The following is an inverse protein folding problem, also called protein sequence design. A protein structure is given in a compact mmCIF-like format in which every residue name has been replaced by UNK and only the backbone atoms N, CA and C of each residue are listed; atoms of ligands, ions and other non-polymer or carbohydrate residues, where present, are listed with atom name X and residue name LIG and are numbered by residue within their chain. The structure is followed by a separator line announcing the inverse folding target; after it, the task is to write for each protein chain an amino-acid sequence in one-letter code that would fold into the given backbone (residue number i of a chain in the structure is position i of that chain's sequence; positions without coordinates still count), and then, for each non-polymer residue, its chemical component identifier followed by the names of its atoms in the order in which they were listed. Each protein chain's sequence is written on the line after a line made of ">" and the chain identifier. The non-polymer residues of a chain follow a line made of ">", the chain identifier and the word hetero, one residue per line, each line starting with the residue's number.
data_IF_232649572531
#
_entry.id   IF_232649572531
#
_cell.length_a   1.000
_cell.length_b   1.000
_cell.length_c   1.000
_cell.angle_alpha   90.00
_cell.angle_beta   90.00
_cell.angle_gamma   90.00
#
_symmetry.space_group_name_H-M   'P 1'
#
loop_
_entity.id
_entity.type
_entity.pdbx_description
1 polymer ?
#
# COMPACT_ATOMS: atom_id res chain seq x y z
N UNK A 1 30.72 -10.32 17.30
CA UNK A 1 29.54 -9.37 17.07
C UNK A 1 28.67 -9.84 15.48
N UNK A 2 27.46 -8.75 15.92
CA UNK A 2 26.55 -9.15 15.00
C UNK A 2 27.43 -8.59 14.01
N UNK A 3 27.52 -9.41 12.56
CA UNK A 3 27.31 -8.25 11.47
C UNK A 3 26.50 -7.64 10.68
N UNK A 4 26.49 -6.56 10.26
CA UNK A 4 25.36 -5.86 9.39
C UNK A 4 25.22 -6.17 7.93
N UNK A 5 24.73 -6.70 7.04
CA UNK A 5 24.94 -6.71 5.32
C UNK A 5 23.79 -6.86 4.80
N UNK A 6 23.80 -6.64 3.41
CA UNK A 6 22.82 -7.35 2.40
C UNK A 6 22.87 -8.80 2.77
N UNK A 7 21.26 -9.57 2.26
CA UNK A 7 21.51 -10.98 2.39
C UNK A 7 21.78 -11.43 0.77
N UNK A 8 22.55 -12.88 0.86
CA UNK A 8 23.55 -13.14 0.08
C UNK A 8 22.33 -14.42 -0.80
N UNK A 9 22.65 -14.17 -1.55
CA UNK A 9 21.28 -15.19 -2.54
C UNK A 9 21.16 -16.71 -1.59
N UNK A 10 21.97 -17.47 -1.26
CA UNK A 10 21.92 -18.79 -0.63
C UNK A 10 21.40 -18.44 0.62
N UNK A 11 20.91 -16.99 1.24
CA UNK A 11 20.76 -16.61 2.37
C UNK A 11 19.43 -16.38 2.51
N UNK A 12 18.74 -16.07 1.86
CA UNK A 12 17.61 -16.33 1.42
C UNK A 12 16.38 -16.68 2.06
N UNK A 13 16.66 -18.28 1.74
CA UNK A 13 16.60 -19.41 2.72
C UNK A 13 15.89 -18.94 4.36
N UNK A 14 17.12 -18.76 4.57
CA UNK A 14 17.03 -18.35 6.51
C UNK A 14 16.57 -17.04 6.69
N UNK A 15 16.42 -15.87 5.51
CA UNK A 15 15.50 -15.02 5.88
C UNK A 15 14.01 -15.57 5.96
N UNK A 16 13.30 -16.22 5.18
CA UNK A 16 12.36 -16.73 4.90
C UNK A 16 12.01 -17.48 6.42
N UNK A 17 12.57 -18.45 6.47
CA UNK A 17 12.75 -19.27 7.72
C UNK A 17 12.68 -18.37 9.31
N UNK A 18 12.86 -17.21 9.39
CA UNK A 18 13.00 -16.60 10.34
C UNK A 18 11.95 -15.84 9.97
N UNK A 19 11.55 -15.49 9.07
CA UNK A 19 9.81 -14.77 8.71
C UNK A 19 8.85 -15.65 8.97
N UNK A 20 8.84 -16.77 8.74
CA UNK A 20 7.84 -17.79 8.81
C UNK A 20 8.02 -18.50 10.81
N UNK A 21 8.94 -18.37 10.96
CA UNK A 21 8.65 -18.85 12.75
C UNK A 21 7.97 -17.35 13.51
N UNK A 22 8.77 -16.59 12.99
CA UNK A 22 8.30 -15.33 13.65
C UNK A 22 6.63 -14.66 13.27
N UNK A 23 6.40 -14.85 12.07
CA UNK A 23 4.86 -14.52 11.84
C UNK A 23 3.70 -15.47 11.49
N UNK A 24 4.14 -16.66 11.02
CA UNK A 24 3.56 -17.73 10.84
C UNK A 24 2.98 -18.59 12.03
N UNK A 25 1.71 -19.05 11.42
CA UNK A 25 1.27 -20.16 12.31
C UNK A 25 0.38 -21.11 11.79
N UNK A 26 0.26 -22.54 11.93
CA UNK A 26 -0.46 -23.83 11.50
C UNK A 26 -1.60 -23.34 10.37
N UNK A 27 -1.79 -23.79 9.16
CA UNK A 27 -2.34 -23.39 8.28
C UNK A 27 -2.18 -21.69 7.39
N UNK A 28 -0.96 -21.30 7.78
CA UNK A 28 -0.30 -19.95 6.41
C UNK A 28 0.13 -20.37 5.59
N UNK A 29 0.73 -19.34 4.37
CA UNK A 29 1.09 -19.98 3.90
C UNK A 29 2.65 -19.36 4.21
N UNK A 30 3.72 -19.95 3.25
CA UNK A 30 5.09 -19.00 3.92
C UNK A 30 5.30 -17.68 3.37
N UNK A 31 5.78 -17.12 4.46
CA UNK A 31 6.05 -15.45 3.96
C UNK A 31 7.01 -15.19 2.59
N UNK A 32 7.67 -15.95 2.13
CA UNK A 32 8.02 -16.16 0.88
C UNK A 32 7.28 -16.35 -0.36
N UNK A 33 6.39 -16.85 0.01
CA UNK A 33 5.24 -17.21 -1.35
C UNK A 33 4.86 -16.12 -0.95
N UNK A 34 3.90 -15.65 0.09
CA UNK A 34 3.37 -14.43 0.27
C UNK A 34 3.83 -13.21 -0.24
N UNK A 35 4.84 -12.81 0.20
CA UNK A 35 5.69 -11.72 -0.07
C UNK A 35 7.21 -11.41 -0.92
N UNK A 36 6.79 -11.95 -1.87
CA UNK A 36 7.73 -12.48 -2.93
C UNK A 36 9.13 -11.53 -3.07
N UNK A 37 8.25 -10.31 -3.00
CA UNK A 37 9.39 -9.09 -3.27
C UNK A 37 10.40 -8.98 -2.28
N UNK A 38 9.76 -9.20 -0.87
CA UNK A 38 10.33 -8.73 0.16
C UNK A 38 12.00 -9.71 0.23
N UNK A 39 11.52 -10.83 0.10
CA UNK A 39 12.96 -11.85 -0.39
C UNK A 39 13.23 -11.82 -1.65
N UNK A 40 13.01 -10.82 -2.67
CA UNK A 40 13.80 -10.99 -3.78
C UNK A 40 15.20 -10.37 -3.91
N UNK A 41 15.94 -12.29 -4.51
CA UNK A 41 17.37 -12.19 -5.23
C UNK A 41 17.43 -11.44 -5.92
N UNK A 42 16.60 -10.87 -7.50
CA UNK A 42 16.78 -10.03 -8.17
C UNK A 42 16.37 -8.44 -7.89
N UNK A 43 16.14 -8.28 -6.55
CA UNK A 43 15.96 -6.96 -6.31
C UNK A 43 17.67 -6.56 -5.34
N UNK A 44 17.82 -7.54 -4.31
CA UNK A 44 18.84 -7.69 -3.69
C UNK A 44 19.10 -6.63 -2.31
N UNK A 45 18.01 -6.05 -2.22
CA UNK A 45 17.82 -4.58 -1.30
C UNK A 45 17.35 -4.86 -0.10
N UNK A 46 17.46 -6.32 0.29
CA UNK A 46 16.85 -6.60 1.99
C UNK A 46 18.24 -6.48 2.88
N UNK A 47 18.40 -6.01 4.08
CA UNK A 47 19.20 -6.73 5.16
C UNK A 47 19.15 -7.34 6.12
N UNK A 48 20.15 -8.28 6.81
CA UNK A 48 20.15 -9.39 7.59
C UNK A 48 20.99 -8.48 9.00
N UNK A 49 21.27 -9.13 10.23
CA UNK A 49 21.87 -9.38 11.23
C UNK A 49 22.46 -10.76 11.13
N UNK A 50 23.59 -11.04 11.28
CA UNK A 50 24.17 -12.21 11.44
C UNK A 50 25.11 -12.41 12.43
N UNK A 51 25.06 -13.78 13.06
CA UNK A 51 25.51 -13.75 14.25
C UNK A 51 26.29 -15.45 14.02
N UNK A 52 27.72 -15.98 14.16
CA UNK A 52 28.49 -17.13 13.23
C UNK A 52 27.83 -17.64 12.29
N UNK A 53 27.42 -16.69 11.39
CA UNK A 53 26.67 -16.72 9.88
C UNK A 53 25.68 -17.09 9.94
N UNK A 54 24.78 -17.17 11.14
CA UNK A 54 23.67 -17.52 11.26
C UNK A 54 22.52 -16.32 11.41
N UNK A 55 21.66 -15.88 10.52
CA UNK A 55 20.86 -14.42 10.36
C UNK A 55 19.81 -14.84 11.52
N UNK A 56 19.99 -13.75 12.29
CA UNK A 56 19.30 -13.90 13.67
C UNK A 56 18.23 -12.72 13.83
N UNK A 57 18.03 -11.43 12.86
CA UNK A 57 17.36 -10.26 12.23
C UNK A 57 17.03 -10.04 10.82
N UNK A 58 16.15 -9.73 10.16
CA UNK A 58 15.96 -9.44 9.26
C UNK A 58 15.32 -8.17 8.77
N UNK A 59 15.29 -7.28 7.50
CA UNK A 59 14.31 -6.19 7.27
C UNK A 59 14.58 -6.52 5.56
N UNK A 60 13.15 -6.45 5.17
CA UNK A 60 13.03 -6.55 3.99
C UNK A 60 12.72 -4.95 3.40
N UNK A 61 13.08 -5.07 2.04
CA UNK A 61 12.84 -3.70 1.44
C UNK A 61 12.87 -3.96 0.06
N UNK A 62 11.46 -3.08 -0.26
CA UNK A 62 10.70 -3.04 -2.01
C UNK A 62 10.15 -1.91 -2.20
N UNK A 63 10.88 -2.09 -3.48
CA UNK A 63 11.47 -0.36 -4.41
C UNK A 63 9.87 -0.20 -5.08
N UNK A 64 9.04 1.14 -5.04
CA UNK A 64 8.16 1.39 -5.79
C UNK A 64 8.23 2.84 -6.40
N UNK A 65 7.18 2.95 -7.33
CA UNK A 65 7.04 3.94 -8.39
C UNK A 65 5.56 4.33 -8.09
N UNK A 66 4.83 5.04 -7.13
CA UNK A 66 3.77 6.09 -7.17
C UNK A 66 3.73 6.84 -8.43
N UNK A 67 2.77 6.88 -8.87
CA UNK A 67 1.29 7.72 -9.49
C UNK A 67 0.49 8.58 -8.78
N UNK A 68 1.12 9.71 -8.98
CA UNK A 68 -0.30 10.72 -8.07
C UNK A 68 -0.75 12.05 -8.81
N UNK A 69 -1.54 12.28 -9.79
CA UNK A 69 -2.18 12.87 -10.64
C UNK A 69 -1.00 13.47 -11.36
N UNK A 70 -0.50 12.58 -12.32
CA UNK A 70 0.47 13.22 -13.03
C UNK A 70 2.25 13.10 -12.44
N UNK A 71 2.29 13.58 -11.26
CA UNK A 71 3.42 13.25 -10.17
C UNK A 71 3.72 12.01 -10.29
N UNK A 72 5.02 11.71 -10.22
CA UNK A 72 5.76 9.95 -10.43
C UNK A 72 6.55 10.14 -8.80
N UNK A 73 6.59 9.41 -7.62
CA UNK A 73 7.23 9.71 -6.51
C UNK A 73 7.37 8.26 -6.23
N UNK A 74 8.98 8.46 -6.05
CA UNK A 74 10.08 6.74 -5.51
C UNK A 74 9.95 6.40 -4.31
N UNK A 75 9.37 5.28 -4.02
CA UNK A 75 9.33 5.21 -2.60
C UNK A 75 10.19 3.64 -2.97
N UNK A 76 9.97 3.44 -1.13
CA UNK A 76 10.33 2.35 0.03
C UNK A 76 8.30 1.74 0.29
N UNK A 77 9.20 0.46 0.24
CA UNK A 77 7.99 -0.34 1.49
C UNK A 77 9.31 -0.91 2.72
N UNK A 78 8.82 -1.37 3.77
CA UNK A 78 9.82 -2.13 4.37
C UNK A 78 8.37 -2.92 5.02
N UNK A 79 9.16 -4.88 4.41
CA UNK A 79 8.20 -5.60 5.39
C UNK A 79 8.96 -7.17 5.88
N UNK A 80 8.37 -7.51 6.39
CA UNK A 80 8.74 -8.73 7.22
C UNK A 80 9.49 -8.59 8.34
N UNK A 81 9.71 -7.32 9.13
CA UNK A 81 10.90 -6.67 9.87
C UNK A 81 10.71 -8.06 11.01
N UNK A 82 12.16 -8.91 11.07
CA UNK A 82 11.93 -9.29 12.48
C UNK A 82 13.30 -9.69 13.05
N UNK A 83 13.16 -10.32 14.43
CA UNK A 83 14.41 -10.66 15.23
C UNK A 83 14.05 -12.27 15.72
N UNK A 84 14.78 -12.49 15.90
CA UNK A 84 14.68 -14.20 16.63
C UNK A 84 14.59 -14.01 17.86
N UNK A 85 13.93 -14.42 18.43
CA UNK A 85 13.15 -14.17 20.02
C UNK A 85 15.08 -14.20 20.76
N UNK A 86 15.45 -14.94 20.95
CA UNK A 86 16.81 -14.98 21.79
C UNK A 86 17.76 -13.85 21.25
N UNK A 87 17.91 -13.53 19.97
CA UNK A 87 18.61 -12.15 20.07
C UNK A 87 17.61 -10.89 19.96
N UNK A 88 16.68 -10.70 20.56
CA UNK A 88 15.73 -9.46 21.07
C UNK A 88 16.60 -8.78 21.96
N UNK A 89 16.42 -7.43 22.14
CA UNK A 89 16.65 -5.69 22.74
C UNK A 89 17.62 -5.96 22.81
N UNK A 90 18.51 -6.63 22.07
CA UNK A 90 19.79 -6.41 21.37
C UNK A 90 19.97 -4.73 20.78
N UNK A 91 19.40 -4.27 19.78
CA UNK A 91 19.36 -2.94 19.44
C UNK A 91 19.46 -3.43 18.29
N UNK A 92 19.52 -4.38 17.35
CA UNK A 92 19.44 -5.15 15.87
C UNK A 92 18.49 -4.42 15.33
N UNK A 93 17.13 -4.39 15.55
CA UNK A 93 16.70 -3.94 14.36
C UNK A 93 16.34 -2.53 14.23
N UNK A 94 17.15 -1.48 15.27
CA UNK A 94 17.18 -0.09 15.10
C UNK A 94 18.22 0.02 14.29
N UNK A 95 19.45 -1.15 14.59
CA UNK A 95 20.95 -0.70 13.54
C UNK A 95 20.19 -1.13 12.00
N UNK A 96 19.37 -2.39 11.96
CA UNK A 96 19.16 -2.37 10.60
C UNK A 96 17.90 -1.60 9.77
N UNK A 97 17.14 -0.61 10.74
CA UNK A 97 16.40 0.25 9.86
C UNK A 97 17.62 1.44 9.70
N UNK A 98 18.49 1.80 10.43
CA UNK A 98 19.11 2.80 10.24
C UNK A 98 20.17 2.70 8.47
N UNK A 99 20.66 0.82 8.40
CA UNK A 99 21.05 0.82 7.16
C UNK A 99 19.93 0.85 6.08
N UNK A 100 18.74 1.07 6.31
CA UNK A 100 17.39 1.14 5.61
C UNK A 100 17.34 2.37 4.97
N UNK A 101 17.44 3.36 5.98
CA UNK A 101 17.72 4.99 5.70
C UNK A 101 18.76 5.27 4.92
N UNK A 102 19.74 5.26 5.55
CA UNK A 102 20.78 5.06 4.48
C UNK A 102 21.05 4.20 2.63
N UNK A 103 20.10 3.53 2.65
CA UNK A 103 20.07 2.53 1.52
C UNK A 103 19.44 3.67 0.40
N UNK A 104 17.76 3.94 1.72
CA UNK A 104 16.56 4.81 0.59
C UNK A 104 17.08 6.03 0.23
N UNK A 105 17.91 6.99 0.70
CA UNK A 105 18.91 7.75 0.74
C UNK A 105 19.53 8.09 -0.76
N UNK A 106 20.46 7.18 -0.93
CA UNK A 106 21.38 6.56 -1.51
C UNK A 106 20.87 6.36 -2.96
N UNK A 107 19.58 5.65 -3.33
CA UNK A 107 18.51 5.06 -3.86
C UNK A 107 17.53 6.78 -4.66
N UNK A 108 17.65 7.67 -3.94
CA UNK A 108 16.84 8.95 -4.09
C UNK A 108 15.26 8.79 -4.17
N UNK A 109 15.06 7.81 -3.47
CA UNK A 109 13.65 7.84 -2.94
C UNK A 109 13.01 8.70 -1.96
N UNK A 110 11.93 9.37 -1.84
CA UNK A 110 11.61 10.20 -0.96
C UNK A 110 10.74 10.02 -0.18
N UNK A 111 9.80 8.51 0.21
CA UNK A 111 9.10 8.10 0.84
C UNK A 111 9.50 6.77 1.62
N UNK A 112 9.00 6.70 2.48
CA UNK A 112 9.19 5.28 3.05
C UNK A 112 7.56 4.57 3.97
N UNK A 113 7.54 3.45 3.18
CA UNK A 113 6.37 3.25 3.93
C UNK A 113 6.25 2.04 5.09
N UNK A 114 5.50 1.60 5.85
CA UNK A 114 6.15 0.65 7.06
C UNK A 114 4.30 0.45 7.33
N UNK A 115 3.98 -0.94 7.37
CA UNK A 115 2.76 -1.37 7.58
C UNK A 115 2.41 -1.61 9.28
N UNK A 116 3.36 -1.21 9.95
CA UNK A 116 3.10 -1.20 11.69
C UNK A 116 3.36 -0.34 11.87
N UNK A 117 2.95 0.38 13.30
CA UNK A 117 3.46 1.75 14.11
C UNK A 117 3.82 1.20 15.11
N UNK A 118 4.77 0.21 15.59
CA UNK A 118 5.92 0.13 16.79
C UNK A 118 6.77 1.24 17.17
N UNK A 119 6.75 1.81 18.45
CA UNK A 119 7.46 2.97 18.84
C UNK A 119 8.91 2.89 18.27
N UNK A 120 9.71 1.77 17.66
CA UNK A 120 10.89 2.02 17.22
C UNK A 120 10.77 3.32 15.79
N UNK A 121 9.72 3.02 15.20
CA UNK A 121 9.57 3.37 14.06
C UNK A 121 8.89 4.94 14.54
N UNK A 122 7.83 5.31 15.26
CA UNK A 122 7.92 6.61 15.95
C UNK A 122 8.77 7.10 16.29
N UNK A 123 9.78 6.83 17.34
CA UNK A 123 10.84 7.52 17.69
C UNK A 123 11.80 7.88 16.26
N UNK A 124 11.64 7.15 15.05
CA UNK A 124 12.74 7.55 13.85
C UNK A 124 12.08 8.33 13.29
N UNK A 125 10.50 9.44 13.35
CA UNK A 125 9.67 9.99 12.76
C UNK A 125 9.08 9.75 11.72
N UNK A 126 8.40 8.32 11.65
CA UNK A 126 7.37 7.64 10.45
C UNK A 126 6.50 8.31 11.79
N UNK A 127 4.91 8.49 11.01
CA UNK A 127 4.16 9.03 11.44
C UNK A 127 2.71 8.75 10.22
N UNK A 128 1.35 8.83 10.59
CA UNK A 128 0.39 8.51 10.07
C UNK A 128 0.18 8.98 9.11
N UNK A 129 -0.44 8.80 8.09
CA UNK A 129 -1.10 9.32 6.81
C UNK A 129 -2.25 8.81 6.50
N UNK A 130 -2.69 9.57 5.41
CA UNK A 130 -3.95 9.39 4.00
C UNK A 130 -5.31 9.14 5.56
N UNK A 131 -6.66 8.80 4.94
CA UNK A 131 -7.87 9.05 5.37
C UNK A 131 -8.40 7.65 4.53
N UNK A 132 -9.46 7.08 5.07
CA UNK A 132 -10.37 5.84 4.13
C UNK A 132 -11.42 5.72 5.09
N UNK A 133 -12.61 5.35 4.81
CA UNK A 133 -13.91 4.63 5.10
C UNK A 133 -13.77 3.30 5.03
N UNK A 134 -13.85 2.86 5.80
CA UNK A 134 -14.10 1.63 6.45
C UNK A 134 -16.23 1.26 6.18
N UNK A 135 -16.27 0.46 4.91
CA UNK A 135 -17.58 -0.20 4.95
C UNK A 135 -17.41 -1.55 4.69
N UNK A 136 -18.97 -2.20 5.46
CA UNK A 136 -19.10 -3.50 6.02
C UNK A 136 -20.38 -3.43 4.75
N UNK A 137 -20.03 -3.78 4.09
CA UNK A 137 -21.58 -4.71 2.54
C UNK A 137 -21.86 -6.15 3.09
N UNK A 138 -22.90 -5.72 2.98
CA UNK A 138 -23.50 -7.58 2.57
C UNK A 138 -24.66 -7.39 1.55
N UNK A 139 -25.08 -8.69 1.05
CA UNK A 139 -25.71 -9.11 0.05
C UNK A 139 -26.46 -8.06 -0.46
N UNK A 140 -27.35 -7.68 0.76
CA UNK A 140 -28.62 -6.78 -0.11
C UNK A 140 -28.43 -5.26 0.22
N UNK A 141 -27.06 -5.21 0.32
CA UNK A 141 -26.80 -3.25 0.50
C UNK A 141 -26.59 -2.96 -1.28
N UNK A 142 -25.91 -3.81 -2.09
CA UNK A 142 -25.28 -3.83 -3.36
C UNK A 142 -26.74 -4.35 -4.78
N UNK A 143 -26.74 -2.97 -5.27
CA UNK A 143 -28.11 -3.73 -6.46
C UNK A 143 -26.86 -3.55 -7.61
N UNK A 144 -27.00 -4.88 -8.73
CA UNK A 144 -26.19 -5.21 -9.70
C UNK A 144 -26.75 -4.71 -10.51
N UNK A 145 -25.74 -4.17 -12.17
CA UNK A 145 -26.26 -3.56 -13.04
C UNK A 145 -26.12 -5.11 -14.18
N UNK A 146 -26.90 -5.31 -14.57
CA UNK A 146 -27.65 -6.89 -15.55
C UNK A 146 -26.83 -6.23 -16.85
N UNK A 147 -26.22 -4.76 -17.49
CA UNK A 147 -25.41 -4.72 -18.29
C UNK A 147 -24.37 -5.03 -18.73
N UNK A 148 -23.24 -5.52 -17.32
CA UNK A 148 -21.97 -6.22 -17.59
C UNK A 148 -22.26 -8.02 -17.24
N UNK A 149 -21.63 -8.66 -18.22
CA UNK A 149 -20.88 -9.96 -17.72
C UNK A 149 -20.41 -10.08 -16.56
N UNK A 150 -20.15 -10.96 -15.58
CA UNK A 150 -19.25 -10.63 -14.55
C UNK A 150 -18.87 -12.13 -14.35
N UNK A 151 -17.23 -12.68 -14.98
CA UNK A 151 -16.56 -13.82 -14.65
C UNK A 151 -15.31 -13.55 -13.67
N UNK A 152 -14.43 -14.39 -13.78
CA UNK A 152 -13.07 -14.49 -13.33
C UNK A 152 -12.89 -14.04 -14.30
N UNK A 153 -11.03 -13.68 -14.15
CA UNK A 153 -10.25 -13.57 -14.47
C UNK A 153 -9.51 -14.42 -15.47
N UNK A 154 -9.10 -14.65 -16.59
CA UNK A 154 -8.94 -15.39 -17.33
C UNK A 154 -7.57 -14.50 -18.02
N UNK A 155 -6.85 -16.24 -18.64
CA UNK A 155 -5.58 -16.00 -18.78
C UNK A 155 -4.69 -14.63 -20.28
N UNK A 156 -5.69 -14.82 -20.81
CA UNK A 156 -6.06 -13.60 -21.82
C UNK A 156 -5.95 -11.97 -21.50
N UNK A 157 -6.67 -11.78 -20.07
CA UNK A 157 -7.16 -10.47 -19.83
C UNK A 157 -5.77 -9.58 -19.70
N UNK A 158 -4.91 -10.19 -19.72
CA UNK A 158 -3.83 -9.54 -18.60
C UNK A 158 -3.76 -7.79 -18.89
N UNK A 159 -3.69 -7.54 -20.30
CA UNK A 159 -3.59 -6.41 -20.97
C UNK A 159 -4.55 -5.77 -20.93
N UNK A 160 -5.97 -6.05 -20.61
CA UNK A 160 -6.68 -5.02 -20.15
C UNK A 160 -7.19 -4.55 -18.77
N UNK A 161 -6.33 -5.89 -17.60
CA UNK A 161 -6.70 -5.78 -16.31
C UNK A 161 -5.38 -4.91 -16.35
N UNK A 162 -4.18 -4.74 -17.03
CA UNK A 162 -3.06 -3.43 -16.71
C UNK A 162 -4.05 -2.31 -16.95
N UNK A 163 -4.36 -2.11 -18.20
CA UNK A 163 -5.17 -0.91 -18.61
C UNK A 163 -5.91 -0.21 -17.85
N UNK A 164 -7.03 -1.28 -16.97
CA UNK A 164 -7.80 -0.96 -16.03
C UNK A 164 -6.73 -0.41 -14.58
N UNK A 165 -5.93 -0.56 -14.27
CA UNK A 165 -5.29 -0.58 -13.23
C UNK A 165 -4.32 0.54 -13.66
N UNK A 166 -3.80 0.78 -14.96
CA UNK A 166 -2.98 2.29 -15.52
C UNK A 166 -4.03 3.60 -15.17
N UNK A 167 -5.10 3.38 -15.72
CA UNK A 167 -6.47 4.00 -15.66
C UNK A 167 -6.45 4.93 -14.09
N UNK A 168 -6.07 4.05 -12.68
CA UNK A 168 -6.24 4.79 -12.03
C UNK A 168 -5.43 6.30 -11.59
N UNK A 169 -5.95 7.26 -11.22
CA UNK A 169 -5.14 8.20 -11.07
C UNK A 169 -3.88 8.21 -9.80
N UNK A 170 -4.17 7.67 -9.10
CA UNK A 170 -3.53 7.28 -7.44
C UNK A 170 -2.93 5.71 -7.45
N UNK A 171 -2.22 5.20 -7.88
CA UNK A 171 -1.74 3.83 -7.68
C UNK A 171 -0.18 3.58 -7.74
N UNK A 172 -0.01 2.35 -7.22
CA UNK A 172 1.56 1.87 -7.75
C UNK A 172 2.02 1.60 -9.46
N UNK A 173 2.79 2.18 -9.94
CA UNK A 173 3.51 1.46 -11.00
C UNK A 173 3.76 0.02 -10.97
N UNK A 174 2.62 -0.78 -11.31
CA UNK A 174 2.89 -2.34 -11.90
C UNK A 174 3.04 -2.60 -13.33
N UNK A 175 3.82 -3.37 -13.66
CA UNK A 175 3.79 -4.78 -14.47
C UNK A 175 2.74 -5.70 -14.53
N UNK A 176 2.61 -6.55 -15.66
CA UNK A 176 1.72 -7.37 -15.86
C UNK A 176 2.35 -8.60 -14.89
N UNK A 177 3.60 -8.66 -14.87
CA UNK A 177 4.22 -9.54 -13.88
C UNK A 177 3.72 -9.47 -12.56
N UNK A 178 4.09 -8.28 -12.25
CA UNK A 178 4.05 -8.01 -11.02
C UNK A 178 2.38 -8.04 -10.24
N UNK A 179 1.50 -8.06 -10.88
CA UNK A 179 0.16 -8.25 -10.74
C UNK A 179 0.24 -9.79 -10.79
N UNK A 180 0.35 -10.26 -11.25
CA UNK A 180 0.22 -11.64 -11.71
C UNK A 180 1.44 -12.27 -10.08
N UNK A 181 2.05 -12.22 -9.74
CA UNK A 181 2.71 -12.46 -8.88
C UNK A 181 2.24 -12.05 -7.57
N UNK A 182 2.15 -10.86 -7.07
CA UNK A 182 1.12 -10.39 -6.20
C UNK A 182 0.08 -10.57 -6.18
N UNK A 183 -0.88 -11.35 -7.20
CA UNK A 183 -2.29 -11.84 -6.92
C UNK A 183 -1.64 -13.34 -6.66
N UNK A 184 -0.84 -13.72 -6.67
CA UNK A 184 -0.87 -14.95 -6.88
C UNK A 184 -0.26 -15.49 -5.34
N UNK A 185 0.40 -14.20 -4.84
CA UNK A 185 1.31 -15.00 -3.11
C UNK A 185 -0.22 -14.61 -2.30
N UNK A 186 -0.89 -13.53 -3.09
CA UNK A 186 -2.22 -12.94 -1.73
C UNK A 186 -1.71 -12.64 -0.84
N UNK A 187 -0.34 -11.43 -0.50
CA UNK A 187 -0.11 -10.97 0.51
C UNK A 187 -0.94 -10.04 1.59
N UNK A 188 -1.91 -9.50 1.66
CA UNK A 188 -2.32 -9.25 2.88
C UNK A 188 -3.36 -9.82 3.28
N UNK A 189 -4.14 -10.52 1.65
CA UNK A 189 -5.45 -11.88 2.35
C UNK A 189 -4.63 -12.75 3.17
N UNK A 190 -3.48 -13.04 2.77
CA UNK A 190 -2.92 -14.36 3.53
C UNK A 190 -2.82 -14.47 4.84
N UNK A 191 -2.70 -13.41 5.63
CA UNK A 191 -2.31 -12.73 6.50
C UNK A 191 -3.87 -13.22 7.57
N UNK A 192 -5.34 -13.01 6.79
CA UNK A 192 -6.49 -13.60 6.89
C UNK A 192 -6.58 -15.52 6.74
N UNK A 193 -5.68 -16.28 6.45
CA UNK A 193 -5.66 -17.28 5.81
C UNK A 193 -6.79 -17.36 4.25
N UNK A 194 -6.53 -16.38 3.51
CA UNK A 194 -7.33 -16.20 2.51
C UNK A 194 -6.16 -16.05 1.26
N UNK A 195 -6.90 -16.72 0.36
CA UNK A 195 -6.30 -16.41 -1.05
C UNK A 195 -6.94 -14.82 -1.84
N UNK A 196 -6.16 -14.83 -3.09
CA UNK A 196 -7.53 -13.65 -3.92
C UNK A 196 -7.89 -14.75 -4.87
N UNK A 197 -9.12 -14.23 -5.10
CA UNK A 197 -10.00 -14.31 -6.18
C UNK A 197 -10.12 -12.78 -6.84
N UNK A 198 -9.79 -13.22 -8.00
CA UNK A 198 -10.52 -11.88 -9.27
C UNK A 198 -11.44 -12.07 -10.19
N UNK A 199 -12.19 -11.49 -10.16
CA UNK A 199 -13.54 -10.72 -10.83
C UNK A 199 -13.61 -9.46 -12.03
N UNK A 200 -13.87 -9.86 -13.08
CA UNK A 200 -13.90 -8.59 -14.45
C UNK A 200 -15.24 -8.75 -14.72
N UNK A 201 -15.97 -7.32 -14.94
CA UNK A 201 -17.33 -7.07 -15.65
C UNK A 201 -16.71 -6.66 -16.76
N UNK A 202 -17.34 -7.27 -17.84
CA UNK A 202 -17.40 -7.15 -19.38
C UNK A 202 -18.65 -6.91 -20.11
N UNK A 203 -18.46 -5.92 -20.84
CA UNK A 203 -19.61 -4.95 -21.46
C UNK A 203 -18.83 -5.28 -22.96
N UNK A 204 -19.69 -5.69 -24.09
CA UNK A 204 -18.56 -5.45 -25.44
C UNK A 204 -18.13 -5.98 -25.97
N UNK A 205 -17.13 -7.11 -25.09
CA UNK A 205 -16.09 -8.09 -25.04
C UNK A 205 -14.70 -6.89 -24.39
N UNK A 206 -15.24 -5.96 -23.82
CA UNK A 206 -14.11 -5.36 -23.27
C UNK A 206 -14.48 -5.20 -21.78
N UNK A 207 -12.94 -5.51 -21.32
CA UNK A 207 -13.38 -5.31 -19.55
C UNK A 207 -13.46 -3.80 -19.29
N UNK A 208 -14.86 -3.39 -18.30
CA UNK A 208 -14.78 -2.03 -17.76
C UNK A 208 -14.64 -1.88 -16.52
N UNK A 209 -14.22 -2.95 -15.52
CA UNK A 209 -13.58 -3.36 -14.17
C UNK A 209 -13.30 -4.48 -13.65
N UNK A 210 -12.26 -4.54 -12.80
CA UNK A 210 -11.88 -5.77 -11.91
C UNK A 210 -12.13 -5.61 -10.33
N UNK A 211 -12.19 -6.63 -10.12
CA UNK A 211 -11.86 -6.54 -8.27
C UNK A 211 -11.40 -7.93 -7.81
N UNK A 212 -10.29 -7.46 -7.15
CA UNK A 212 -9.61 -8.66 -6.57
C UNK A 212 -10.02 -8.46 -4.70
N UNK A 213 -10.69 -10.26 -4.34
CA UNK A 213 -11.46 -10.19 -2.97
C UNK A 213 -10.75 -11.27 -1.91
N UNK A 214 -10.53 -11.33 -1.11
CA UNK A 214 -10.11 -12.38 -0.42
C UNK A 214 -10.86 -13.85 -0.28
N UNK A 215 -10.76 -15.09 -0.49
CA UNK A 215 -12.03 -15.81 -0.26
C UNK A 215 -10.67 -17.23 0.86
N UNK A 216 -11.49 -17.78 1.82
CA UNK A 216 -10.75 -18.25 3.03
C UNK A 216 -9.97 -19.69 2.09
N UNK A 217 -8.85 -20.18 3.08
CA UNK A 217 -8.23 -21.45 1.80
C UNK A 217 -9.23 -22.90 2.16
N UNK A 218 -10.04 -22.96 2.91
CA UNK A 218 -11.16 -23.82 3.64
C UNK A 218 -12.08 -23.23 3.42
N UNK A 219 -13.15 -23.79 2.68
CA UNK A 219 -14.75 -23.82 2.76
C UNK A 219 -14.88 -23.23 4.49
N UNK A 220 -14.81 -22.40 4.64
CA UNK A 220 -15.59 -21.69 6.42
C UNK A 220 -17.02 -21.66 5.96
N UNK A 221 -17.76 -22.05 6.36
CA UNK A 221 -19.60 -21.04 6.01
C UNK A 221 -19.31 -19.94 7.13
N UNK A 222 -19.59 -18.80 6.39
CA UNK A 222 -19.55 -17.54 7.59
C UNK A 222 -17.95 -16.82 7.65
N UNK A 223 -18.29 -15.20 7.63
CA UNK A 223 -17.00 -14.94 7.96
C UNK A 223 -16.90 -13.45 6.30
N UNK A 224 -16.21 -12.48 7.43
CA UNK A 224 -16.10 -11.77 6.54
C UNK A 224 -15.01 -11.82 5.69
N UNK A 225 -15.34 -11.63 4.40
CA UNK A 225 -14.26 -11.41 2.92
C UNK A 225 -13.56 -9.93 3.04
N UNK A 226 -12.86 -9.89 2.07
CA UNK A 226 -11.92 -8.27 2.30
C UNK A 226 -11.95 -8.14 1.04
N UNK A 227 -11.99 -6.52 0.30
CA UNK A 227 -11.87 -5.71 -1.04
C UNK A 227 -10.29 -5.58 -1.03
N UNK A 228 -9.47 -6.21 -1.89
CA UNK A 228 -8.21 -5.91 -2.17
C UNK A 228 -7.58 -4.92 -2.97
N UNK A 229 -8.09 -5.36 -4.03
CA UNK A 229 -7.60 -4.15 -5.47
C UNK A 229 -8.81 -3.70 -6.00
N UNK A 230 -9.27 -2.91 -6.61
CA UNK A 230 -9.68 -2.36 -7.65
C UNK A 230 -9.22 -1.67 -9.04
N UNK A 231 -10.49 -1.42 -9.59
CA UNK A 231 -9.95 -0.42 -10.86
C UNK A 231 -11.26 -0.79 -11.93
N UNK A 232 -11.87 0.21 -12.39
CA UNK A 232 -12.07 0.88 -13.66
C UNK A 232 -13.41 1.57 -13.36
N UNK A 233 -15.22 1.50 -14.37
CA UNK A 233 -15.99 1.89 -13.74
C UNK A 233 -17.14 2.06 -13.09
N UNK A 234 -17.33 2.81 -11.86
CA UNK A 234 -17.73 2.40 -10.70
C UNK A 234 -19.02 1.80 -10.32
N UNK A 235 -19.99 1.82 -11.72
CA UNK A 235 -21.02 0.66 -11.73
C UNK A 235 -20.62 -0.42 -12.45
N UNK A 236 -19.71 -0.60 -13.02
CA UNK A 236 -19.10 -1.92 -12.79
C UNK A 236 -18.49 -2.68 -12.01
N UNK A 237 -17.84 -1.81 -10.79
CA UNK A 237 -16.92 -2.01 -9.55
C UNK A 237 -18.70 -2.39 -8.99
N UNK A 238 -19.46 -1.76 -8.58
CA UNK A 238 -20.91 -2.61 -7.77
C UNK A 238 -21.39 -3.74 -8.10
N UNK A 239 -21.21 -4.07 -9.33
CA UNK A 239 -21.67 -5.01 -10.12
C UNK A 239 -20.97 -6.46 -9.45
N UNK A 240 -19.88 -5.78 -9.81
CA UNK A 240 -18.27 -7.26 -9.06
C UNK A 240 -18.85 -7.02 -7.36
N UNK A 241 -18.73 -6.47 -6.86
CA UNK A 241 -18.85 -6.44 -5.32
C UNK A 241 -20.59 -7.47 -5.03
N UNK A 242 -21.31 -7.01 -5.80
CA UNK A 242 -22.70 -8.02 -6.01
C UNK A 242 -22.38 -9.67 -5.97
N UNK A 243 -21.50 -9.34 -7.17
CA UNK A 243 -20.82 -11.00 -7.42
C UNK A 243 -20.48 -12.19 -6.20
N UNK A 244 -19.21 -10.93 -5.69
CA UNK A 244 -18.33 -11.71 -4.05
C UNK A 244 -19.43 -12.57 -3.00
N UNK A 245 -20.85 -12.06 -3.36
CA UNK A 245 -21.19 -12.68 -2.22
C UNK A 245 -22.02 -14.25 -2.48
N UNK A 246 -21.82 -14.42 -3.84
CA UNK A 246 -21.88 -15.99 -4.46
C UNK A 246 -21.25 -16.53 -3.82
N UNK A 247 -19.75 -16.30 -3.62
CA UNK A 247 -18.52 -17.07 -2.94
C UNK A 247 -18.75 -17.22 -2.02
N UNK A 248 -19.53 -17.14 -1.23
CA UNK A 248 -20.41 -17.37 0.15
C UNK A 248 -20.11 -16.62 1.55
N UNK A 249 -19.00 -15.75 1.16
CA UNK A 249 -19.16 -14.51 2.55
C UNK A 249 -20.31 -14.09 2.96
N UNK A 250 -20.78 -13.74 4.32
CA UNK A 250 -21.64 -13.50 4.89
C UNK A 250 -21.82 -11.85 5.11
N UNK A 251 -20.52 -11.15 5.16
CA UNK A 251 -20.14 -9.43 4.62
C UNK A 251 -18.53 -9.97 3.59
N UNK A 252 -18.49 -8.15 3.28
CA UNK A 252 -17.61 -7.59 2.79
C UNK A 252 -17.04 -6.28 3.61
N UNK A 253 -15.52 -6.74 3.75
CA UNK A 253 -15.21 -4.79 4.03
C UNK A 253 -14.34 -4.54 3.09
N UNK A 254 -14.84 -3.27 3.26
CA UNK A 254 -13.84 -2.69 2.06
C UNK A 254 -13.54 -1.11 2.46
N UNK A 255 -12.41 -1.10 2.47
CA UNK A 255 -11.23 0.31 2.65
C UNK A 255 -11.35 0.88 1.73
N UNK A 256 -11.88 1.94 1.95
CA UNK A 256 -12.23 3.02 0.19
C UNK A 256 -11.47 4.38 0.99
N UNK A 257 -10.03 4.64 0.17
CA UNK A 257 -9.21 6.15 0.60
C UNK A 257 -10.56 7.51 0.31
N UNK A 258 -10.05 8.14 0.84
CA UNK A 258 -10.77 9.52 0.81
C UNK A 258 -10.85 10.31 -0.32
N UNK A 259 -9.55 9.71 -1.10
CA UNK A 259 -9.43 10.26 -2.59
C UNK A 259 -10.07 9.91 -3.62
N UNK A 260 -10.83 8.67 -3.46
CA UNK A 260 -11.99 7.81 -4.28
C UNK A 260 -13.45 8.05 -4.15
N UNK A 261 -13.78 9.39 -4.62
CA UNK A 261 -14.95 10.74 -4.26
C UNK A 261 -15.84 9.98 -5.10
N UNK A 262 -15.69 9.51 -6.39
CA UNK A 262 -16.52 8.85 -7.31
C UNK A 262 -17.54 7.65 -6.97
N UNK A 263 -16.34 6.83 -6.22
CA UNK A 263 -17.10 5.88 -5.25
C UNK A 263 -17.68 5.68 -3.78
N UNK A 264 -16.88 6.77 -3.10
CA UNK A 264 -18.20 7.19 -2.21
C UNK A 264 -18.96 7.56 -2.21
N UNK A 265 -19.49 8.51 -3.09
CA UNK A 265 -20.87 9.02 -3.37
C UNK A 265 -21.76 7.65 -3.97
N UNK A 266 -21.64 6.94 -4.11
CA UNK A 266 -22.10 5.79 -4.39
C UNK A 266 -22.66 5.04 -3.48
N UNK A 267 -21.54 4.91 -1.95
CA UNK A 267 -21.49 4.63 -1.10
C UNK A 267 -22.16 5.21 0.19
N UNK A 268 -22.47 6.44 0.83
CA UNK A 268 -22.61 7.24 1.54
C UNK A 268 -24.04 7.18 2.07
N UNK A 269 -25.10 6.19 1.37
CA UNK A 269 -25.93 5.82 1.87
C UNK A 269 -25.80 4.35 2.79
N UNK A 270 -24.38 4.07 3.16
CA UNK A 270 -24.44 2.84 3.68
C UNK A 270 -24.02 3.27 4.97
N UNK A 271 -25.14 2.41 6.26
CA UNK A 271 -25.31 2.93 7.62
C UNK A 271 -23.60 2.44 8.37
N UNK A 272 -23.18 1.57 7.72
CA UNK A 272 -22.23 0.31 8.51
C UNK A 272 -20.73 1.26 8.15
N UNK A 273 -20.53 2.19 8.20
CA UNK A 273 -19.27 3.26 7.58
C UNK A 273 -19.05 4.06 9.07
N UNK A 274 -17.39 3.79 9.21
CA UNK A 274 -16.44 4.07 10.11
C UNK A 274 -15.14 4.45 9.22
N UNK A 275 -15.25 6.16 9.41
CA UNK A 275 -13.55 7.17 9.07
C UNK A 275 -12.58 6.45 10.08
N UNK A 276 -11.63 6.38 8.86
CA UNK A 276 -10.34 5.41 10.24
C UNK A 276 -9.02 6.41 9.24
N UNK A 277 -8.00 6.15 9.69
CA UNK A 277 -6.70 6.55 9.54
C UNK A 277 -6.09 5.76 8.63
N UNK A 278 -5.17 5.58 7.73
CA UNK A 278 -4.73 4.22 7.40
C UNK A 278 -3.87 3.29 8.15
N UNK A 279 -3.58 2.12 8.18
CA UNK A 279 -3.05 1.48 8.70
C UNK A 279 -1.51 1.40 8.87
N UNK A 280 -0.88 1.62 9.85
CA UNK A 280 0.44 1.66 8.97
C UNK A 280 1.22 3.23 8.88
N UNK A 281 2.02 3.36 9.12
CA UNK A 281 2.93 4.68 8.79
C UNK A 281 4.44 5.24 7.65
N UNK A 282 4.29 6.11 7.51
CA UNK A 282 4.91 6.74 6.50
C UNK A 282 6.36 7.62 6.94
N UNK A 283 7.71 7.75 6.30
CA UNK A 283 8.53 9.15 6.93
C UNK A 283 8.72 9.62 5.26
N UNK A 284 8.61 10.90 5.37
CA UNK A 284 9.11 11.72 4.35
C UNK A 284 10.61 11.71 4.60
N UNK A 285 11.79 11.11 3.87
CA UNK A 285 13.02 10.56 3.64
C UNK A 285 13.83 11.75 3.18
N UNK A 286 12.98 12.56 2.29
CA UNK A 286 13.32 14.07 1.87
C UNK A 286 13.03 14.79 1.43
N UNK A 287 12.04 16.16 2.30
CA UNK A 287 11.02 16.62 1.70
C UNK A 287 11.47 17.67 0.67
N UNK A 288 12.67 17.78 -0.06
CA UNK A 288 12.84 18.76 -0.93
C UNK A 288 12.93 17.90 -2.29
N UNK A 289 13.44 16.62 -1.95
CA UNK A 289 13.09 15.62 -3.48
C UNK A 289 11.67 15.51 -3.54
N UNK A 290 10.69 15.17 -2.48
CA UNK A 290 9.79 14.57 -2.82
C UNK A 290 8.58 15.89 -3.35
N UNK A 291 9.17 17.55 -3.15
CA UNK A 291 8.63 18.55 -3.32
C UNK A 291 8.61 18.56 -4.50
N UNK A 292 10.00 18.09 -5.51
CA UNK A 292 10.54 18.32 -6.66
C UNK A 292 9.79 16.81 -7.11
N UNK A 293 9.52 15.91 -6.64
CA UNK A 293 8.93 14.39 -7.34
C UNK A 293 7.53 15.19 -7.42
N UNK A 294 6.82 16.26 -6.64
CA UNK A 294 5.27 15.97 -6.97
C UNK A 294 4.91 17.75 -7.65
N UNK A 295 5.98 18.25 -8.10
CA UNK A 295 6.32 19.58 -9.09
C UNK A 295 4.72 19.29 -10.08
N UNK A 296 4.44 17.83 -10.67
CA UNK A 296 3.41 17.87 -11.93
C UNK A 296 1.93 17.88 -10.96
N UNK A 297 1.80 16.90 -9.57
CA UNK A 297 1.00 17.01 -9.15
C UNK A 297 0.08 18.43 -8.51
N UNK A 298 1.47 19.41 -8.42
CA UNK A 298 0.92 21.01 -7.74
C UNK A 298 0.88 21.75 -8.94
N UNK A 299 0.98 21.50 -10.48
CA UNK A 299 0.32 21.64 -11.54
C UNK A 299 -1.08 22.49 -11.47
N UNK A 300 -1.19 24.11 -11.78
CA UNK A 300 -2.07 24.65 -12.20
C UNK A 300 -2.78 24.31 -10.84
N UNK A 301 -2.35 24.13 -9.60
CA UNK A 301 -2.97 24.17 -7.97
C UNK A 301 -2.25 25.05 -6.89
N UNK A 302 -1.12 25.03 -7.18
CA UNK A 302 0.03 26.15 -6.11
C UNK A 302 1.21 25.67 -6.81
N UNK A 303 1.95 26.27 -6.26
CA UNK A 303 3.75 26.90 -6.28
C UNK A 303 4.17 26.66 -5.08
N UNK A 304 5.21 25.63 -4.38
CA UNK A 304 6.17 26.02 -3.68
C UNK A 304 7.50 26.08 -3.86
N UNK A 305 7.73 26.51 -2.88
CA UNK A 305 9.53 27.23 -3.21
C UNK A 305 10.27 27.29 -1.56
N UNK A 306 11.61 27.09 -1.88
CA UNK A 306 12.47 27.20 -0.33
C UNK A 306 12.66 28.36 0.05
N UNK A 307 12.59 29.22 1.36
CA UNK A 307 12.62 30.63 1.56
C UNK A 307 14.10 30.42 2.00
N UNK A 308 14.43 29.64 3.06
CA UNK A 308 15.57 29.50 3.56
C UNK A 308 15.63 27.57 4.07
N UNK A 309 16.73 27.25 5.01
CA UNK A 309 17.01 25.86 4.95
C UNK A 309 16.06 25.17 5.88
N UNK A 310 14.97 25.82 6.79
CA UNK A 310 13.61 25.52 7.07
C UNK A 310 12.42 25.97 7.14
N UNK A 311 12.27 26.86 5.86
CA UNK A 311 11.11 27.67 5.54
C UNK A 311 11.03 26.68 4.01
N UNK A 312 9.44 26.72 3.98
CA UNK A 312 8.75 26.56 2.31
C UNK A 312 7.93 27.86 2.59
N UNK A 313 7.65 29.08 1.27
CA UNK A 313 6.70 29.26 0.53
C UNK A 313 5.29 28.60 -0.35
N UNK A 314 4.08 28.52 0.29
CA UNK A 314 3.36 28.17 -0.54
C UNK A 314 2.04 28.76 -0.98
N UNK A 315 2.33 29.44 -2.52
CA UNK A 315 1.24 30.46 -3.20
C UNK A 315 0.84 29.99 -4.57
N UNK A 316 -0.06 30.96 -4.32
CA UNK A 316 -1.20 30.68 -6.06
C UNK A 316 -0.80 32.19 -6.36
N UNK A 317 -2.33 32.41 -7.21
CA UNK A 317 -1.99 33.99 -7.49
C UNK A 317 -2.60 35.03 -6.51
N UNK A 318 -3.29 34.36 -5.72
CA UNK A 318 -4.32 35.34 -4.52
C UNK A 318 -3.96 35.15 -3.59
N UNK A 319 -3.34 34.29 -2.88
CA UNK A 319 -2.93 33.96 -1.34
C UNK A 319 -1.24 33.37 -1.42
N UNK A 320 -0.64 33.43 -0.25
CA UNK A 320 0.47 33.33 -0.09
C UNK A 320 0.50 32.99 1.38
N UNK A 321 1.31 31.73 1.88
CA UNK A 321 1.79 31.87 3.31
C UNK A 321 3.36 30.91 3.37
N UNK A 322 3.61 30.84 4.72
CA UNK A 322 5.42 30.54 4.41
C UNK A 322 5.38 29.46 6.07
N UNK A 323 5.75 28.32 5.70
CA UNK A 323 5.44 27.05 6.94
C UNK A 323 6.77 26.72 6.78
N UNK A 324 7.01 26.07 8.26
CA UNK A 324 8.39 25.62 8.83
C UNK A 324 7.72 24.00 7.53
N UNK A 325 9.64 23.38 7.38
CA UNK A 325 9.22 22.12 7.00
C UNK A 325 8.88 20.91 7.54
N UNK A 326 8.94 21.19 8.43
CA UNK A 326 7.61 20.29 9.59
C UNK A 326 6.13 20.81 8.96
N UNK A 327 5.71 22.03 9.38
CA UNK A 327 4.38 21.76 9.25
C UNK A 327 3.99 21.65 7.68
N UNK A 328 5.02 21.67 6.59
CA UNK A 328 5.16 20.98 4.84
C UNK A 328 4.96 19.79 4.96
N UNK A 329 5.29 18.87 5.75
CA UNK A 329 5.75 17.35 6.31
C UNK A 329 4.31 17.45 6.64
N UNK A 330 3.73 17.88 8.14
CA UNK A 330 2.49 17.56 8.05
C UNK A 330 1.17 17.80 7.40
N UNK A 331 1.74 19.07 6.62
CA UNK A 331 0.08 19.19 5.76
C UNK A 331 0.43 18.67 4.62
N UNK A 332 1.84 17.77 4.02
CA UNK A 332 1.81 16.19 2.75
C UNK A 332 0.53 16.00 3.06
N UNK A 333 0.89 15.16 4.61
CA UNK A 333 0.83 14.05 5.24
C UNK A 333 -0.57 12.99 5.49
N UNK A 334 -1.32 14.86 6.56
CA UNK A 334 -2.02 14.86 7.06
C UNK A 334 -3.64 15.81 6.38
N UNK A 335 -3.02 17.04 5.79
CA UNK A 335 -3.90 18.54 5.19
C UNK A 335 -3.73 19.47 6.64
N UNK A 336 -4.73 20.07 6.19
CA UNK A 336 -5.04 21.48 7.08
C UNK A 336 -6.11 21.39 7.62
N UNK A 337 -6.80 21.77 8.58
CA UNK A 337 -7.36 21.79 9.30
C UNK A 337 -8.36 23.09 9.25
N UNK A 338 -6.98 24.22 9.09
CA UNK A 338 -7.71 25.36 9.18
C UNK A 338 -7.62 26.33 8.17
N UNK A 339 -7.48 26.19 6.78
CA UNK A 339 -6.55 26.97 5.68
C UNK A 339 -7.43 26.48 4.44
N UNK A 340 -8.28 27.58 4.04
CA UNK A 340 -9.34 26.88 2.88
C UNK A 340 -8.78 27.05 1.70
N UNK A 341 -7.91 27.91 1.27
CA UNK A 341 -7.38 27.77 -0.63
C UNK A 341 -6.16 26.81 -0.47
N UNK A 342 -6.06 26.18 0.04
CA UNK A 342 -5.21 24.11 -0.18
C UNK A 342 -5.92 23.07 0.55
N UNK A 343 -6.96 24.02 1.72
CA UNK A 343 -7.71 22.43 2.10
C UNK A 343 -8.06 21.30 0.92
N UNK A 344 -8.46 21.70 -0.12
CA UNK A 344 -8.89 20.62 -1.24
C UNK A 344 -7.30 20.05 -2.27
N UNK A 345 -6.13 20.65 -1.59
CA UNK A 345 -4.43 20.01 -2.30
C UNK A 345 -4.24 19.11 -1.58
N UNK A 346 -4.59 19.54 -0.33
CA UNK A 346 -3.76 18.34 0.74
C UNK A 346 -5.02 17.65 1.47
N UNK A 347 -4.03 16.42 2.36
CA UNK A 347 -3.12 15.78 2.72
C UNK A 347 -2.95 15.30 0.57
N UNK A 348 -2.02 15.31 0.37
CA UNK A 348 -1.14 14.44 -1.20
C UNK A 348 -1.89 13.01 -0.79
N UNK A 349 -2.44 12.70 -2.12
CA UNK A 349 -3.42 11.48 -1.74
C UNK A 349 -2.56 10.08 -2.03
N UNK A 350 -1.79 9.62 -0.85
CA UNK A 350 -0.68 8.50 -1.13
C UNK A 350 -1.48 7.45 -0.93
N UNK A 351 -0.78 6.33 -2.13
CA UNK A 351 -1.69 5.08 -2.09
C UNK A 351 -1.94 4.29 -0.63
N UNK A 352 -3.24 3.86 -0.66
CA UNK A 352 -4.02 2.59 0.62
C UNK A 352 -2.59 2.00 0.96
N UNK A 353 -2.39 1.14 1.90
CA UNK A 353 -1.06 0.05 2.06
C UNK A 353 -1.81 -1.30 2.31
N UNK A 354 -3.01 -1.03 2.20
CA UNK A 354 -3.54 -2.81 1.86
C UNK A 354 -3.67 -3.04 0.79
N UNK A 355 -3.15 -3.29 -0.01
CA UNK A 355 -3.60 -3.51 -1.64
C UNK A 355 -3.06 -4.46 -1.89
N UNK A 356 -2.49 -4.43 -3.09
CA UNK A 356 -1.97 -5.70 -3.58
C UNK A 356 -0.09 -5.81 -3.50
N UNK A 357 0.13 -4.17 -2.51
CA UNK A 357 1.80 -4.06 -2.61
C UNK A 357 1.98 -4.11 -1.29
N UNK A 358 1.09 -4.31 -0.33
CA UNK A 358 1.36 -4.71 1.23
C UNK A 358 2.85 -5.58 1.07
N UNK A 359 3.44 -5.30 2.43
CA UNK A 359 4.34 -6.21 2.57
C UNK A 359 4.78 -6.23 4.31
#
# INVERSE_FOLDING_TARGET
>A
MPEFRLVEEDEFQQAIDLADKVFRKEGHVSMGIAFPQVFSVALNQSYGAFVDDKLVSFIGLVPSVLHLEGAEVQAYSIGAVCTDPDYRRKGLANTLLEKIFEHVNKSGASVLFISGDLPIYMKQGCTFYGKMNQYKLHRDDITRDTSYKVRELAPYDWFQLRKLSQNRKIRYEQTIYEIAQLNKGAGFASIFKMKHKVLVAEKNSELNAFLIFGVPYQEQEGGDSRVIEWGGDPIAIRTLLAEVFTYGPDSLLWNVPSYEKGLMQDLDSFQEKVDQTYPGTIKIMNLDLLLNQLVPYFKDKLAISTVDEKQKRLFNNENSTTLSNLDVEELILKGSKNVEWYSDIFPIPFPFPQGLNYV
#
